data_IF_442490705649
#
_entry.id   IF_442490705649
#
_cell.length_a   1.000
_cell.length_b   1.000
_cell.length_c   1.000
_cell.angle_alpha   90.00
_cell.angle_beta   90.00
_cell.angle_gamma   90.00
#
_symmetry.space_group_name_H-M   'P 1'
#
loop_
_entity.id
_entity.type
_entity.pdbx_description
1 polymer ?
#
# COMPACT_ATOMS: atom_id res chain seq x y z
N UNK A 1 4.28 -17.52 29.02
CA UNK A 1 4.13 -16.18 27.97
C UNK A 1 4.73 -14.89 28.03
N UNK A 2 3.42 -14.01 28.34
CA UNK A 2 4.59 -12.29 28.96
C UNK A 2 5.52 -12.23 29.58
N UNK A 3 5.24 -13.45 30.78
CA UNK A 3 6.81 -13.29 31.77
C UNK A 3 7.44 -13.85 31.10
N UNK A 4 7.43 -14.95 30.46
CA UNK A 4 9.00 -15.21 29.87
C UNK A 4 9.22 -13.98 28.91
N UNK A 5 8.71 -13.69 27.99
CA UNK A 5 9.20 -12.43 27.06
C UNK A 5 9.96 -11.56 28.32
N UNK A 6 9.04 -10.59 29.20
CA UNK A 6 9.80 -10.08 29.81
C UNK A 6 10.87 -10.34 31.08
N UNK A 7 11.09 -11.52 31.10
CA UNK A 7 12.52 -11.98 31.59
C UNK A 7 13.07 -13.03 30.46
N UNK A 8 13.32 -12.30 29.42
CA UNK A 8 14.57 -12.41 28.68
C UNK A 8 15.45 -11.60 28.55
N UNK A 9 16.69 -12.12 29.21
CA UNK A 9 18.04 -11.28 29.30
C UNK A 9 18.72 -11.10 27.88
N UNK A 10 18.99 -10.40 27.51
CA UNK A 10 19.21 -10.31 26.31
C UNK A 10 20.99 -9.32 26.53
N UNK A 11 21.29 -9.26 27.77
CA UNK A 11 22.30 -8.51 27.97
C UNK A 11 23.54 -9.42 27.53
N UNK A 12 23.54 -10.45 27.04
CA UNK A 12 24.56 -11.86 26.74
C UNK A 12 24.56 -11.70 25.00
N UNK A 13 23.08 -11.08 24.45
CA UNK A 13 22.86 -11.57 22.86
C UNK A 13 23.60 -10.28 21.69
N UNK A 14 24.09 -9.44 22.54
CA UNK A 14 24.32 -7.81 21.27
C UNK A 14 25.23 -7.73 21.57
N UNK A 15 26.05 -7.96 20.16
CA UNK A 15 27.07 -7.87 20.11
C UNK A 15 27.69 -6.13 20.05
N UNK A 16 26.67 -5.22 19.82
CA UNK A 16 26.79 -3.68 19.81
C UNK A 16 25.24 -2.91 20.05
N UNK A 17 25.79 -1.82 20.92
CA UNK A 17 24.78 -0.44 21.44
C UNK A 17 23.29 -0.53 20.78
N UNK A 18 23.82 -0.51 19.26
CA UNK A 18 22.16 -0.33 18.45
C UNK A 18 21.83 -1.83 18.30
N UNK A 19 22.18 -2.91 18.07
CA UNK A 19 21.58 -4.20 18.18
C UNK A 19 20.78 -4.47 19.51
N UNK A 20 21.31 -3.87 21.07
CA UNK A 20 20.99 -3.63 21.59
C UNK A 20 19.40 -3.07 21.83
N UNK A 21 19.77 -2.01 21.54
CA UNK A 21 18.20 -1.24 21.03
C UNK A 21 17.27 -1.35 20.39
N UNK A 22 18.05 -2.10 19.20
CA UNK A 22 16.88 -2.59 18.19
C UNK A 22 15.88 -3.73 18.44
N UNK A 23 16.76 -5.03 19.65
CA UNK A 23 16.25 -5.67 20.21
C UNK A 23 15.56 -5.73 21.12
N UNK A 24 15.69 -4.66 22.33
CA UNK A 24 14.90 -4.17 23.43
C UNK A 24 13.46 -3.50 22.79
N UNK A 25 13.60 -2.98 21.35
CA UNK A 25 12.42 -2.29 21.02
C UNK A 25 11.53 -3.56 20.83
N UNK A 26 12.04 -4.70 19.92
CA UNK A 26 11.35 -5.69 19.51
C UNK A 26 10.33 -6.30 20.69
N UNK A 27 11.62 -6.78 21.91
CA UNK A 27 10.88 -7.48 23.26
C UNK A 27 9.74 -5.97 23.44
N UNK A 28 9.87 -5.02 23.67
CA UNK A 28 8.94 -4.00 23.97
C UNK A 28 7.56 -4.49 23.20
N UNK A 29 7.87 -4.03 21.98
CA UNK A 29 7.03 -4.16 20.76
C UNK A 29 6.23 -6.15 21.20
N UNK A 30 6.90 -6.51 21.37
CA UNK A 30 6.51 -8.21 21.70
C UNK A 30 5.41 -7.83 22.94
N UNK A 31 6.13 -7.44 24.15
CA UNK A 31 5.26 -7.10 25.25
C UNK A 31 4.06 -6.66 25.31
N UNK A 32 4.04 -5.69 24.46
CA UNK A 32 2.56 -4.66 24.27
C UNK A 32 1.81 -5.65 23.28
N UNK A 33 2.23 -6.42 22.96
CA UNK A 33 1.17 -7.76 21.58
C UNK A 33 0.65 -8.46 22.90
N UNK A 34 1.33 -9.10 24.00
CA UNK A 34 1.03 -10.18 24.75
C UNK A 34 0.29 -9.25 26.09
N UNK A 35 0.15 -7.97 25.82
CA UNK A 35 -0.59 -6.98 27.17
C UNK A 35 -1.92 -7.96 26.83
N UNK A 36 -2.61 -8.17 27.64
CA UNK A 36 -4.45 -8.47 27.91
C UNK A 36 -5.00 -7.02 27.84
N UNK A 37 -5.90 -7.28 27.17
CA UNK A 37 -7.29 -6.32 26.90
C UNK A 37 -8.00 -6.85 27.90
N UNK A 38 -8.01 -6.60 28.94
CA UNK A 38 -9.01 -6.96 29.93
C UNK A 38 -10.64 -7.21 29.70
N UNK A 39 -10.91 -6.70 28.23
CA UNK A 39 -12.27 -6.61 28.36
C UNK A 39 -12.59 -7.76 26.49
N UNK A 40 -11.45 -8.51 25.99
CA UNK A 40 -11.31 -9.06 24.79
C UNK A 40 -11.03 -10.35 25.55
N UNK A 41 -11.32 -11.37 24.90
CA UNK A 41 -11.51 -13.29 25.84
C UNK A 41 -10.20 -13.28 24.42
N UNK A 42 -9.37 -14.15 25.27
CA UNK A 42 -8.15 -14.74 24.44
C UNK A 42 -8.76 -15.88 23.43
N UNK A 43 -10.07 -16.61 23.45
CA UNK A 43 -10.21 -17.31 22.86
C UNK A 43 -11.97 -17.19 22.25
N UNK A 44 -12.52 -17.68 21.31
CA UNK A 44 -13.99 -17.41 21.59
C UNK A 44 -15.03 -18.55 20.55
N UNK A 45 -14.16 -20.12 20.24
CA UNK A 45 -14.45 -20.73 19.57
C UNK A 45 -13.48 -22.17 20.09
N UNK A 46 -14.51 -23.15 19.65
CA UNK A 46 -13.73 -24.84 20.06
C UNK A 46 -13.93 -25.52 18.69
N UNK A 47 -13.42 -26.09 17.95
CA UNK A 47 -13.45 -27.21 17.29
C UNK A 47 -12.67 -28.39 17.72
N UNK A 48 -13.31 -29.36 17.49
CA UNK A 48 -13.31 -30.88 17.57
C UNK A 48 -13.24 -31.47 16.05
N UNK A 49 -11.81 -32.08 16.16
CA UNK A 49 -11.70 -32.84 14.55
C UNK A 49 -11.97 -34.38 15.12
N UNK A 50 -12.62 -34.90 13.84
CA UNK A 50 -12.64 -36.39 13.85
C UNK A 50 -11.23 -37.22 13.57
N UNK A 51 -10.52 -36.62 12.91
CA UNK A 51 -9.13 -37.25 12.75
C UNK A 51 -7.86 -36.18 13.33
N UNK A 52 -6.87 -36.21 13.86
CA UNK A 52 -5.74 -35.32 13.90
C UNK A 52 -5.00 -34.42 12.19
N UNK A 53 -5.55 -33.60 12.49
CA UNK A 53 -5.31 -32.51 11.48
C UNK A 53 -3.54 -32.80 10.86
N UNK A 54 -3.56 -33.08 9.28
CA UNK A 54 -2.29 -32.57 8.87
C UNK A 54 -1.07 -34.72 9.12
N UNK A 55 -1.60 -35.51 9.61
CA UNK A 55 -1.62 -36.59 9.26
C UNK A 55 -2.14 -37.25 8.40
N UNK A 56 -1.65 -37.99 7.64
CA UNK A 56 -2.07 -38.94 6.70
C UNK A 56 -3.67 -39.74 7.51
N UNK A 57 -4.62 -39.94 6.88
CA UNK A 57 -5.58 -40.90 7.11
C UNK A 57 -5.69 -42.12 7.84
N UNK A 58 -4.45 -42.45 8.81
CA UNK A 58 -4.47 -43.76 9.38
C UNK A 58 -5.81 -44.16 10.30
N UNK A 59 -6.40 -45.10 9.87
CA UNK A 59 -7.17 -45.88 10.37
C UNK A 59 -6.67 -45.62 11.98
N UNK A 60 -7.18 -45.26 12.98
CA UNK A 60 -7.33 -45.47 14.27
C UNK A 60 -6.52 -44.15 14.52
N UNK A 61 -6.70 -42.73 14.12
CA UNK A 61 -6.07 -41.58 14.83
C UNK A 61 -7.26 -41.02 15.46
N UNK A 62 -6.48 -40.20 16.61
CA UNK A 62 -8.41 -39.89 17.57
C UNK A 62 -8.04 -38.67 17.05
N UNK A 63 -9.23 -37.97 16.97
CA UNK A 63 -9.37 -36.49 16.85
C UNK A 63 -9.06 -35.39 18.04
N UNK A 64 -8.38 -34.44 17.28
CA UNK A 64 -7.86 -33.36 18.22
C UNK A 64 -8.71 -32.30 18.81
N UNK A 65 -8.49 -31.54 19.45
CA UNK A 65 -9.25 -30.54 20.04
C UNK A 65 -8.63 -28.79 20.28
N UNK A 66 -9.10 -28.12 19.68
CA UNK A 66 -8.43 -26.82 19.23
C UNK A 66 -9.43 -25.62 19.70
N UNK A 67 -8.75 -25.34 20.77
CA UNK A 67 -9.34 -23.84 21.10
C UNK A 67 -9.23 -22.59 20.05
N UNK A 68 -10.23 -21.42 19.53
CA UNK A 68 -9.62 -20.69 18.46
C UNK A 68 -10.03 -19.37 19.09
N UNK A 69 -8.83 -18.43 18.76
CA UNK A 69 -8.81 -17.02 19.51
C UNK A 69 -7.80 -16.19 18.63
N UNK A 70 -7.70 -15.04 19.13
CA UNK A 70 -7.28 -13.79 18.86
C UNK A 70 -5.89 -13.76 18.13
N UNK A 71 -4.95 -15.22 19.13
CA UNK A 71 -3.81 -15.06 18.78
C UNK A 71 -3.59 -16.35 19.67
N UNK A 72 -1.94 -16.62 19.13
CA UNK A 72 -1.64 -18.16 19.61
C UNK A 72 -1.03 -17.99 20.80
N UNK A 73 -1.40 -19.16 22.09
CA UNK A 73 -1.52 -19.17 22.93
C UNK A 73 -0.76 -20.48 22.86
N UNK A 74 0.22 -20.88 24.00
CA UNK A 74 1.05 -21.76 24.50
C UNK A 74 1.16 -22.08 26.17
N UNK A 75 0.83 -23.22 26.75
CA UNK A 75 1.78 -23.40 28.15
C UNK A 75 2.85 -23.66 28.18
N UNK A 76 3.67 -23.80 29.31
CA UNK A 76 4.76 -23.72 29.84
C UNK A 76 5.62 -24.82 29.02
N UNK A 77 5.21 -26.32 28.26
CA UNK A 77 5.90 -27.20 27.68
C UNK A 77 5.81 -26.78 26.07
N UNK A 78 5.14 -25.63 26.03
CA UNK A 78 5.02 -25.16 24.35
C UNK A 78 3.72 -25.69 23.65
N UNK A 79 2.90 -26.42 24.60
CA UNK A 79 1.60 -27.46 23.95
C UNK A 79 0.73 -26.02 23.29
N UNK A 80 -0.31 -25.78 22.35
CA UNK A 80 -0.87 -25.35 21.93
C UNK A 80 -2.06 -25.23 22.58
N UNK A 81 -2.18 -24.04 23.36
CA UNK A 81 -3.50 -24.29 24.03
C UNK A 81 -4.33 -23.33 23.24
N UNK A 82 -4.10 -22.57 22.59
CA UNK A 82 -5.32 -21.11 21.83
C UNK A 82 -4.51 -21.02 19.99
N UNK A 83 -5.46 -21.62 19.01
CA UNK A 83 -4.92 -21.22 17.35
C UNK A 83 -5.42 -20.06 17.47
N UNK A 84 -4.05 -19.72 16.66
CA UNK A 84 -4.47 -18.06 16.07
C UNK A 84 -5.37 -17.97 14.81
N UNK A 85 -6.48 -17.46 14.99
CA UNK A 85 -7.52 -17.46 13.74
C UNK A 85 -7.34 -17.47 12.80
N UNK A 86 -6.19 -17.00 12.05
CA UNK A 86 -5.43 -16.81 10.95
C UNK A 86 -4.81 -18.17 10.49
N UNK A 87 -4.54 -19.16 11.21
CA UNK A 87 -3.78 -20.16 11.03
C UNK A 87 -5.00 -21.28 9.98
N UNK A 88 -4.52 -21.75 9.05
CA UNK A 88 -5.03 -22.68 8.28
C UNK A 88 -5.90 -24.14 9.02
N UNK A 89 -5.88 -24.20 10.19
CA UNK A 89 -6.02 -25.67 10.77
C UNK A 89 -7.51 -24.70 11.57
N UNK A 90 -7.84 -23.08 12.01
CA UNK A 90 -8.83 -22.63 12.07
C UNK A 90 -10.10 -22.13 10.93
N UNK A 91 -9.44 -22.37 10.09
CA UNK A 91 -10.60 -21.90 8.42
C UNK A 91 -11.86 -22.71 8.83
N UNK A 92 -12.11 -24.51 8.98
CA UNK A 92 -13.51 -24.96 9.36
C UNK A 92 -14.20 -24.01 10.32
N UNK A 93 -13.73 -23.37 11.15
CA UNK A 93 -15.04 -22.55 12.80
C UNK A 93 -15.16 -21.59 11.36
N UNK A 94 -14.81 -21.23 10.10
CA UNK A 94 -16.01 -20.03 9.29
C UNK A 94 -16.73 -21.20 8.37
N UNK A 95 -15.86 -21.82 7.49
CA UNK A 95 -16.13 -22.49 6.66
C UNK A 95 -16.84 -23.96 6.74
N UNK A 96 -17.00 -24.58 7.87
CA UNK A 96 -17.56 -25.62 7.89
C UNK A 96 -19.25 -25.61 7.76
N UNK A 97 -19.74 -26.36 7.56
CA UNK A 97 -20.91 -26.57 7.70
C UNK A 97 -21.45 -28.13 7.48
N UNK A 98 -23.00 -28.40 7.90
CA UNK A 98 -23.39 -30.34 7.67
C UNK A 98 -23.77 -30.41 6.66
N UNK A 99 -23.28 -29.75 5.19
CA UNK A 99 -23.51 -30.10 3.79
C UNK A 99 -21.22 -30.67 3.33
N UNK A 100 -20.47 -29.82 4.19
CA UNK A 100 -19.23 -29.90 4.16
C UNK A 100 -18.86 -29.66 5.45
N UNK A 101 -18.72 -30.65 6.05
CA UNK A 101 -18.03 -30.27 7.56
C UNK A 101 -16.73 -30.74 7.70
N UNK A 102 -15.86 -30.46 6.68
CA UNK A 102 -14.32 -30.31 7.10
C UNK A 102 -13.31 -30.82 7.37
N UNK A 103 -13.92 -32.30 8.07
CA UNK A 103 -13.68 -33.22 9.33
C UNK A 103 -13.58 -32.60 10.42
N UNK A 104 -14.23 -31.52 10.75
CA UNK A 104 -14.92 -31.45 11.85
C UNK A 104 -16.12 -31.99 12.44
N UNK A 105 -16.26 -32.54 13.49
CA UNK A 105 -17.21 -33.36 14.35
C UNK A 105 -18.35 -32.45 14.95
N UNK A 106 -17.42 -31.26 15.80
CA UNK A 106 -17.70 -30.40 16.83
C UNK A 106 -17.66 -29.09 16.40
N UNK A 107 -18.18 -27.82 16.36
CA UNK A 107 -17.96 -27.04 16.61
C UNK A 107 -18.78 -26.15 17.32
N UNK A 108 -17.88 -25.72 18.70
CA UNK A 108 -18.65 -24.94 19.59
C UNK A 108 -17.92 -23.40 19.73
N UNK A 109 -19.26 -22.08 20.01
CA UNK A 109 -19.04 -20.78 20.16
C UNK A 109 -18.97 -20.68 21.43
N UNK A 110 -18.25 -19.53 22.06
CA UNK A 110 -18.28 -19.31 23.36
C UNK A 110 -19.38 -17.59 23.37
N UNK A 111 -19.70 -17.64 24.20
CA UNK A 111 -20.35 -16.25 24.74
C UNK A 111 -19.06 -15.52 25.76
N UNK A 112 -19.30 -14.20 25.76
CA UNK A 112 -18.23 -13.36 26.68
C UNK A 112 -19.34 -11.72 27.06
N UNK A 113 -19.25 -11.52 28.29
CA UNK A 113 -19.89 -10.15 28.78
C UNK A 113 -18.52 -9.73 29.51
N UNK A 114 -18.18 -8.82 29.14
CA UNK A 114 -17.06 -7.78 30.23
C UNK A 114 -15.85 -9.01 30.65
N UNK A 115 -15.59 -10.10 29.13
CA UNK A 115 -14.40 -10.93 29.44
C UNK A 115 -14.82 -12.14 30.29
N UNK A 116 -16.29 -12.15 30.79
CA UNK A 116 -16.58 -13.48 31.56
C UNK A 116 -17.04 -13.99 30.76
N UNK A 117 -16.57 -15.50 30.92
CA UNK A 117 -17.58 -16.35 29.47
C UNK A 117 -19.08 -16.47 29.99
N UNK A 118 -20.20 -16.44 29.34
CA UNK A 118 -21.37 -16.63 30.23
C UNK A 118 -22.15 -17.32 29.29
N UNK A 119 -22.06 -18.32 28.33
CA UNK A 119 -22.78 -19.00 27.60
C UNK A 119 -21.80 -19.94 26.46
N UNK A 120 -22.49 -20.61 26.14
CA UNK A 120 -21.78 -21.59 25.23
C UNK A 120 -23.06 -22.27 24.40
N UNK A 121 -22.41 -22.57 22.79
CA UNK A 121 -23.24 -23.47 21.96
C UNK A 121 -22.40 -24.27 21.17
N UNK A 122 -23.33 -25.41 21.15
CA UNK A 122 -22.48 -26.35 19.76
C UNK A 122 -23.54 -26.71 18.94
N UNK A 123 -22.72 -27.03 18.21
CA UNK A 123 -23.14 -27.38 16.49
C UNK A 123 -22.58 -29.06 16.17
N UNK A 124 -23.08 -29.73 15.68
CA UNK A 124 -21.99 -30.94 15.83
C UNK A 124 -22.98 -31.26 13.87
N UNK A 125 -21.69 -31.12 13.24
CA UNK A 125 -21.64 -30.64 12.20
C UNK A 125 -21.42 -32.26 10.98
N UNK A 126 -21.20 -33.36 12.02
CA UNK A 126 -21.04 -34.70 11.14
C UNK A 126 -22.29 -35.49 11.52
N UNK A 127 -23.27 -35.00 12.27
CA UNK A 127 -24.22 -35.74 12.92
C UNK A 127 -25.81 -35.57 12.04
N UNK A 128 -25.81 -36.57 11.40
CA UNK A 128 -27.23 -36.33 10.24
C UNK A 128 -28.95 -36.14 10.84
N UNK A 129 -28.98 -36.09 12.13
CA UNK A 129 -29.99 -36.81 13.12
C UNK A 129 -30.06 -35.16 13.72
N UNK A 130 -29.36 -34.15 13.41
CA UNK A 130 -29.48 -32.98 14.65
C UNK A 130 -29.97 -31.70 13.19
N UNK A 131 -30.77 -31.24 13.30
CA UNK A 131 -31.56 -30.39 12.19
C UNK A 131 -30.37 -29.17 11.73
N UNK A 132 -30.32 -28.52 10.93
CA UNK A 132 -29.21 -27.69 10.54
C UNK A 132 -30.18 -25.90 11.61
N UNK A 133 -29.31 -25.02 12.51
CA UNK A 133 -30.11 -24.41 13.40
C UNK A 133 -28.81 -23.39 13.31
N UNK A 134 -29.71 -21.79 12.86
CA UNK A 134 -28.71 -20.90 13.11
C UNK A 134 -27.92 -20.62 14.51
N UNK A 135 -26.81 -20.11 14.76
CA UNK A 135 -26.25 -19.70 15.97
C UNK A 135 -26.87 -18.66 16.69
N UNK A 136 -27.84 -18.73 17.94
CA UNK A 136 -28.03 -18.13 18.79
C UNK A 136 -26.96 -16.97 19.31
N UNK A 137 -25.89 -17.15 19.36
CA UNK A 137 -24.89 -16.71 20.43
C UNK A 137 -24.34 -16.16 18.84
N UNK A 138 -23.83 -16.39 18.01
CA UNK A 138 -23.62 -15.19 16.92
C UNK A 138 -24.65 -14.47 16.01
N UNK A 139 -25.89 -15.27 15.90
CA UNK A 139 -26.43 -13.78 15.49
C UNK A 139 -26.61 -12.54 16.57
N UNK A 140 -26.75 -13.14 18.25
CA UNK A 140 -27.00 -11.99 19.00
C UNK A 140 -25.59 -11.20 19.15
N UNK A 141 -24.58 -11.32 18.25
CA UNK A 141 -22.80 -10.62 18.34
C UNK A 141 -23.13 -9.56 17.00
N UNK A 142 -24.15 -10.49 15.92
CA UNK A 142 -23.94 -9.48 14.54
C UNK A 142 -25.08 -8.32 14.92
N UNK A 143 -26.15 -8.36 15.63
CA UNK A 143 -27.11 -7.60 16.04
C UNK A 143 -26.73 -6.66 16.95
N UNK A 144 -25.70 -7.08 17.76
CA UNK A 144 -25.42 -5.96 19.01
C UNK A 144 -25.37 -4.48 17.91
N UNK A 145 -25.85 -3.63 18.64
CA UNK A 145 -25.45 -2.20 19.06
C UNK A 145 -23.73 -1.69 18.49
N UNK A 146 -23.70 -1.30 17.07
CA UNK A 146 -22.59 -1.14 16.98
C UNK A 146 -22.13 0.57 17.55
N UNK A 147 -21.54 0.40 18.77
CA UNK A 147 -21.33 1.79 19.35
C UNK A 147 -20.09 1.75 20.20
N UNK A 148 -19.38 3.15 19.88
CA UNK A 148 -17.86 3.69 20.06
C UNK A 148 -17.09 2.73 19.27
N UNK A 149 -16.10 2.18 19.21
CA UNK A 149 -14.66 1.67 18.83
C UNK A 149 -15.42 0.17 18.10
N UNK A 150 -15.02 0.05 16.77
CA UNK A 150 -14.57 -0.92 15.87
C UNK A 150 -14.41 -1.62 16.95
N UNK A 151 -15.19 -2.88 16.68
CA UNK A 151 -15.06 -4.41 17.48
C UNK A 151 -14.51 -5.15 16.51
N UNK A 152 -13.74 -6.10 16.72
CA UNK A 152 -13.04 -7.09 15.67
C UNK A 152 -14.27 -7.96 15.88
N UNK A 153 -14.28 -8.50 14.70
CA UNK A 153 -15.40 -9.09 13.64
C UNK A 153 -14.88 -10.73 13.93
N UNK A 154 -13.96 -10.97 14.25
CA UNK A 154 -13.07 -12.20 14.87
C UNK A 154 -13.81 -13.84 14.39
N UNK A 155 -14.84 -13.29 15.44
CA UNK A 155 -15.55 -14.52 16.18
C UNK A 155 -17.21 -14.64 15.00
N UNK A 156 -16.94 -13.66 14.20
CA UNK A 156 -18.51 -13.47 13.65
C UNK A 156 -18.49 -13.15 12.17
N UNK A 157 -17.51 -13.14 12.31
CA UNK A 157 -17.03 -13.53 10.06
C UNK A 157 -17.64 -14.63 9.70
N UNK A 158 -18.42 -14.52 8.85
CA UNK A 158 -19.41 -15.07 7.54
C UNK A 158 -18.00 -16.05 6.72
N UNK A 159 -18.71 -17.14 6.17
CA UNK A 159 -18.09 -17.80 5.18
C UNK A 159 -17.69 -16.97 4.05
N UNK A 160 -18.76 -16.25 3.48
CA UNK A 160 -18.41 -15.63 2.26
C UNK A 160 -17.72 -14.66 2.63
N UNK A 161 -17.28 -14.14 3.60
CA UNK A 161 -16.10 -12.84 4.39
C UNK A 161 -14.88 -13.59 4.42
N UNK A 162 -14.97 -15.10 5.22
CA UNK A 162 -13.69 -15.50 5.22
C UNK A 162 -13.05 -15.93 4.10
N UNK A 163 -13.75 -15.94 2.91
CA UNK A 163 -13.00 -16.35 1.52
C UNK A 163 -12.58 -15.00 1.15
N UNK A 164 -12.83 -14.06 1.36
CA UNK A 164 -12.24 -12.39 1.46
C UNK A 164 -10.95 -12.48 2.01
N UNK A 165 -11.10 -13.07 3.47
CA UNK A 165 -10.34 -12.47 4.01
C UNK A 165 -8.93 -13.42 3.76
N UNK A 166 -9.69 -14.44 3.73
CA UNK A 166 -8.14 -15.81 3.25
C UNK A 166 -7.84 -15.63 1.58
N UNK A 167 -8.15 -14.63 0.66
CA UNK A 167 -8.00 -14.89 -0.28
C UNK A 167 -6.10 -14.46 -0.67
N UNK A 168 -5.64 -15.01 -1.47
CA UNK A 168 -3.94 -14.80 -1.43
C UNK A 168 -4.02 -13.25 -1.88
N UNK A 169 -2.50 -13.44 -1.36
CA UNK A 169 -1.80 -11.91 -1.76
C UNK A 169 -1.05 -11.40 -3.18
N UNK A 170 -1.61 -12.55 -4.34
CA UNK A 170 -1.50 -12.42 -5.50
C UNK A 170 -2.21 -12.14 -6.21
N UNK A 171 -2.93 -10.55 -6.30
CA UNK A 171 -3.82 -10.09 -7.11
C UNK A 171 -4.70 -9.11 -6.13
N UNK A 172 -5.37 -8.06 -7.20
CA UNK A 172 -6.11 -7.32 -5.79
C UNK A 172 -8.06 -7.60 -5.97
N UNK A 173 -8.23 -7.16 -4.42
CA UNK A 173 -9.68 -7.50 -4.27
C UNK A 173 -10.83 -6.43 -3.98
N UNK A 174 -11.41 -6.01 -4.68
CA UNK A 174 -12.52 -5.31 -4.41
C UNK A 174 -13.99 -6.33 -3.64
N UNK A 175 -14.21 -5.53 -2.63
CA UNK A 175 -15.42 -5.51 -2.01
C UNK A 175 -16.17 -4.67 -1.67
N UNK A 176 -17.18 -4.77 -2.74
CA UNK A 176 -18.77 -3.67 -2.62
C UNK A 176 -19.85 -4.33 -1.40
N UNK A 177 -20.59 -3.13 -1.40
CA UNK A 177 -21.80 -4.00 -0.50
C UNK A 177 -22.20 -3.30 0.22
N UNK A 178 -23.26 -3.01 0.65
CA UNK A 178 -24.59 -2.04 1.65
C UNK A 178 -23.69 -1.67 2.91
N UNK A 179 -24.74 -0.26 3.13
CA UNK A 179 -24.18 0.22 4.88
C UNK A 179 -24.31 -0.89 5.58
N UNK A 180 -23.56 -1.28 7.06
CA UNK A 180 -23.59 -2.59 8.30
C UNK A 180 -23.28 -3.66 7.33
N UNK A 181 -22.57 -4.53 6.33
CA UNK A 181 -21.87 -5.16 6.10
C UNK A 181 -20.96 -5.62 6.08
N UNK A 182 -20.05 -4.86 7.00
CA UNK A 182 -18.94 -5.07 7.92
C UNK A 182 -17.49 -4.73 6.72
N UNK A 183 -17.33 -4.38 5.53
CA UNK A 183 -16.56 -4.12 4.69
C UNK A 183 -15.58 -3.88 5.24
N UNK A 184 -15.55 -2.56 6.21
CA UNK A 184 -13.63 -2.06 6.44
C UNK A 184 -13.66 -2.94 7.73
N UNK A 185 -14.24 -4.08 8.10
CA UNK A 185 -13.79 -4.96 9.28
C UNK A 185 -13.44 -5.95 8.03
N UNK A 186 -13.69 -6.30 7.38
CA UNK A 186 -13.34 -7.51 6.54
C UNK A 186 -12.33 -7.40 5.95
N UNK A 187 -12.07 -5.91 5.74
CA UNK A 187 -10.58 -5.55 5.14
C UNK A 187 -9.45 -5.42 5.70
N UNK A 188 -9.94 -4.90 7.07
CA UNK A 188 -8.91 -5.16 7.61
C UNK A 188 -8.41 -6.50 8.65
N UNK A 189 -9.23 -7.24 8.85
CA UNK A 189 -9.00 -8.56 8.84
C UNK A 189 -8.25 -9.27 7.79
N UNK A 190 -8.32 -8.71 6.34
CA UNK A 190 -7.94 -9.72 5.29
C UNK A 190 -6.13 -9.24 5.43
N UNK A 191 -6.17 -7.43 5.81
CA UNK A 191 -4.85 -6.83 5.73
C UNK A 191 -3.93 -8.00 6.84
N UNK A 192 -4.52 -7.96 8.29
CA UNK A 192 -4.23 -8.96 9.18
C UNK A 192 -3.38 -9.93 8.75
N UNK A 193 -4.86 -10.76 8.30
CA UNK A 193 -4.41 -12.31 7.57
C UNK A 193 -3.47 -12.18 6.93
N UNK A 194 -3.09 -11.31 5.96
CA UNK A 194 -2.09 -11.23 5.02
C UNK A 194 -0.56 -11.11 5.24
N UNK A 195 -0.58 -10.19 6.67
CA UNK A 195 0.53 -9.76 7.44
C UNK A 195 1.09 -11.04 8.26
N UNK A 196 -0.08 -12.33 8.38
CA UNK A 196 0.38 -13.26 9.12
C UNK A 196 0.70 -14.32 8.33
N UNK A 197 -0.03 -14.51 7.13
CA UNK A 197 0.34 -15.62 5.97
C UNK A 197 1.74 -15.05 5.50
N UNK A 198 1.59 -13.91 5.05
CA UNK A 198 3.13 -13.36 4.03
C UNK A 198 4.09 -12.25 4.55
N UNK A 199 4.24 -12.74 5.86
CA UNK A 199 4.84 -12.16 6.82
C UNK A 199 6.22 -11.57 6.29
N UNK A 200 7.24 -12.69 5.67
CA UNK A 200 8.30 -12.39 5.11
C UNK A 200 8.18 -11.11 3.77
N UNK A 201 7.38 -10.96 3.16
CA UNK A 201 7.32 -10.87 1.98
C UNK A 201 6.87 -8.89 2.69
N UNK A 202 5.45 -8.76 3.40
CA UNK A 202 5.38 -7.99 3.84
C UNK A 202 6.13 -7.06 4.62
N UNK A 203 6.79 -7.56 5.38
CA UNK A 203 7.89 -7.04 6.59
C UNK A 203 8.79 -5.75 5.39
N UNK A 204 9.37 -6.77 3.93
CA UNK A 204 10.36 -5.61 3.31
C UNK A 204 9.76 -4.82 2.56
N UNK A 205 8.62 -4.94 1.63
CA UNK A 205 7.39 -4.17 0.98
C UNK A 205 6.85 -3.28 1.92
N UNK A 206 6.10 -3.15 3.06
CA UNK A 206 5.45 -2.74 4.10
C UNK A 206 3.96 -2.97 3.33
N UNK A 207 3.09 -2.30 4.44
CA UNK A 207 1.34 -2.55 4.13
C UNK A 207 1.32 -1.38 4.58
N UNK A 208 -0.17 -0.59 3.64
CA UNK A 208 -0.35 0.37 3.75
C UNK A 208 -1.92 0.49 4.23
N UNK A 209 -2.59 1.20 4.94
CA UNK A 209 -4.13 1.36 5.01
C UNK A 209 -4.67 3.05 4.91
N UNK A 210 -5.18 2.72 3.89
CA UNK A 210 -5.42 4.54 3.27
C UNK A 210 -7.23 4.45 4.25
N UNK A 211 -7.55 5.47 4.46
CA UNK A 211 -8.77 5.65 4.71
C UNK A 211 -9.17 7.26 4.45
N UNK A 212 -10.91 7.52 4.60
CA UNK A 212 -11.41 8.98 4.19
C UNK A 212 -10.82 9.99 4.87
N UNK A 213 -10.25 9.74 6.25
CA UNK A 213 -10.24 10.54 7.14
C UNK A 213 -9.32 10.44 8.33
N UNK A 214 -8.70 11.47 9.35
CA UNK A 214 -8.15 11.16 10.72
C UNK A 214 -8.91 10.91 11.75
N UNK A 215 -9.90 10.77 12.04
CA UNK A 215 -11.00 10.60 13.13
C UNK A 215 -10.94 8.98 12.74
N UNK A 216 -11.39 8.18 11.55
CA UNK A 216 -11.60 6.56 10.96
C UNK A 216 -10.27 6.03 11.07
N UNK A 217 -8.70 6.68 10.92
CA UNK A 217 -7.95 6.09 10.69
C UNK A 217 -7.03 5.94 12.35
N UNK A 218 -7.54 7.12 13.50
CA UNK A 218 -7.84 6.88 14.50
C UNK A 218 -8.26 5.44 15.16
N UNK A 219 -9.21 5.55 14.71
CA UNK A 219 -10.65 4.09 14.90
C UNK A 219 -9.95 2.58 14.78
N UNK A 220 -9.10 2.96 13.59
CA UNK A 220 -8.10 1.66 13.02
C UNK A 220 -6.79 1.53 13.59
N UNK A 221 -6.44 2.19 14.39
CA UNK A 221 -5.63 2.54 15.44
C UNK A 221 -5.71 1.18 16.19
N UNK A 222 -6.99 1.17 16.80
CA UNK A 222 -7.92 0.54 18.26
C UNK A 222 -7.87 -0.64 17.52
N UNK A 223 -7.89 -1.31 16.50
CA UNK A 223 -8.27 -2.93 15.89
C UNK A 223 -7.05 -3.44 15.47
N UNK A 224 -6.23 -2.96 15.19
CA UNK A 224 -5.09 -3.64 14.21
C UNK A 224 -4.06 -4.09 15.08
N UNK A 225 -3.63 -3.59 16.21
CA UNK A 225 -3.19 -4.42 17.68
C UNK A 225 -3.41 -5.22 18.47
N UNK A 226 -4.99 -5.00 18.37
CA UNK A 226 -6.11 -6.28 18.72
C UNK A 226 -5.74 -7.46 17.92
N UNK A 227 -5.27 -7.10 16.63
CA UNK A 227 -5.45 -8.09 15.92
C UNK A 227 -3.82 -8.87 15.88
N UNK A 228 -3.02 -8.26 16.47
CA UNK A 228 -1.16 -8.54 16.77
C UNK A 228 -0.34 -8.01 15.75
N UNK A 229 -0.95 -6.61 15.08
CA UNK A 229 -0.44 -6.54 14.03
C UNK A 229 -0.08 -4.66 14.64
N UNK A 230 1.13 -4.15 14.69
CA UNK A 230 1.98 -2.92 14.62
C UNK A 230 2.66 -2.01 13.86
N UNK A 231 2.98 -2.87 13.04
CA UNK A 231 4.25 -2.05 11.82
C UNK A 231 3.11 -1.63 10.41
N UNK A 232 1.69 -1.52 11.06
CA UNK A 232 0.59 -1.04 9.41
C UNK A 232 0.88 0.21 9.21
N UNK A 233 1.42 0.97 8.38
CA UNK A 233 1.10 2.77 7.53
C UNK A 233 -0.28 2.77 7.47
N UNK A 234 -0.66 4.01 7.62
CA UNK A 234 -2.26 4.58 7.98
C UNK A 234 -2.13 5.88 7.45
N UNK A 235 -2.23 6.68 6.63
CA UNK A 235 -2.37 7.44 5.89
C UNK A 235 -4.11 7.96 5.28
N UNK A 236 -4.49 9.13 5.39
CA UNK A 236 -5.20 9.94 4.18
C UNK A 236 -4.80 9.97 2.83
N UNK A 237 -5.51 10.00 1.47
CA UNK A 237 -4.81 10.36 0.79
C UNK A 237 -4.54 11.59 -0.04
N UNK A 238 -4.87 12.93 1.45
CA UNK A 238 -4.56 13.75 1.53
C UNK A 238 -3.00 13.98 1.96
N UNK A 239 -2.53 13.05 3.37
CA UNK A 239 -1.63 12.74 3.44
C UNK A 239 -0.37 12.12 2.71
N UNK A 240 -1.04 11.29 1.70
CA UNK A 240 -0.06 10.35 0.60
C UNK A 240 -0.13 11.72 -0.39
N UNK A 241 -0.60 12.60 -0.61
CA UNK A 241 -0.15 13.75 -1.40
C UNK A 241 -0.10 15.05 -0.90
N UNK A 242 0.68 15.44 0.11
CA UNK A 242 1.16 16.60 0.94
C UNK A 242 2.42 16.56 0.79
N UNK A 243 2.70 16.86 -0.90
CA UNK A 243 3.80 17.78 -1.19
C UNK A 243 4.33 19.10 -0.93
N UNK A 244 2.97 20.03 -0.72
CA UNK A 244 2.68 21.04 -1.11
C UNK A 244 1.17 21.64 0.47
N UNK A 245 1.60 22.84 1.06
CA UNK A 245 0.39 23.42 2.20
C UNK A 245 -0.92 23.89 1.31
N UNK A 246 -1.90 22.82 1.83
CA UNK A 246 -3.31 22.88 1.23
C UNK A 246 -4.01 24.74 2.19
N UNK A 247 -4.37 25.23 1.22
CA UNK A 247 -5.01 26.52 2.04
C UNK A 247 -5.85 27.02 0.99
N UNK A 248 -5.62 26.79 -0.18
CA UNK A 248 -7.27 26.83 -0.75
C UNK A 248 -8.15 25.67 -1.54
N UNK A 249 -8.92 26.19 -2.16
CA UNK A 249 -10.46 25.41 -2.64
C UNK A 249 -10.64 25.78 -3.73
N UNK A 250 -10.82 24.22 -4.40
CA UNK A 250 -11.88 24.82 -6.18
C UNK A 250 -12.92 24.27 -6.09
N UNK A 251 -13.62 25.29 -7.09
CA UNK A 251 -14.69 25.48 -7.18
C UNK A 251 -15.14 23.55 -7.83
N UNK A 252 -16.47 23.21 -8.03
CA UNK A 252 -16.40 21.67 -8.54
C UNK A 252 -16.48 21.70 -10.14
N UNK A 253 -16.87 22.53 -10.96
CA UNK A 253 -16.01 22.19 -12.15
C UNK A 253 -14.59 22.15 -12.82
N UNK A 254 -13.84 22.78 -11.61
CA UNK A 254 -12.34 23.33 -11.63
C UNK A 254 -12.06 21.33 -10.60
N UNK A 255 -12.44 21.47 -9.75
CA UNK A 255 -11.79 20.13 -9.13
C UNK A 255 -12.38 19.02 -9.97
N UNK A 256 -13.80 19.00 -10.76
CA UNK A 256 -13.83 17.34 -11.55
C UNK A 256 -12.71 17.42 -13.12
N UNK A 257 -12.43 18.35 -13.50
CA UNK A 257 -11.40 18.17 -14.59
C UNK A 257 -9.66 17.89 -14.40
N UNK A 258 -9.84 18.82 -12.63
CA UNK A 258 -8.11 18.45 -12.34
C UNK A 258 -8.56 17.50 -11.54
N UNK A 259 -9.57 16.65 -11.56
CA UNK A 259 -9.67 15.31 -10.75
C UNK A 259 -9.79 13.72 -11.66
N UNK A 260 -9.82 14.18 -13.07
CA UNK A 260 -10.01 13.69 -14.15
C UNK A 260 -8.60 12.46 -14.57
N UNK A 261 -8.76 11.64 -15.03
CA UNK A 261 -7.30 11.03 -15.44
C UNK A 261 -6.55 11.58 -16.96
N UNK A 262 -7.10 12.07 -17.51
CA UNK A 262 -6.93 12.86 -18.70
C UNK A 262 -6.10 13.97 -18.09
N UNK A 263 -5.62 14.47 -17.10
CA UNK A 263 -4.63 15.56 -16.30
C UNK A 263 -3.30 14.64 -16.47
N UNK A 264 -3.31 13.53 -16.21
CA UNK A 264 -2.18 12.53 -16.36
C UNK A 264 -1.39 12.79 -17.46
N UNK A 265 -1.75 12.86 -18.48
CA UNK A 265 -0.77 12.75 -20.16
C UNK A 265 -1.22 14.77 -20.01
N UNK A 266 -1.78 15.54 -19.42
CA UNK A 266 -1.27 16.89 -19.74
C UNK A 266 0.05 17.35 -19.33
N UNK A 267 0.41 16.54 -17.92
CA UNK A 267 1.09 16.57 -16.68
C UNK A 267 2.51 15.65 -17.72
N UNK A 268 2.29 14.45 -18.19
CA UNK A 268 3.50 13.82 -18.78
C UNK A 268 3.84 14.92 -19.45
N UNK A 269 3.17 15.41 -21.12
CA UNK A 269 3.76 16.17 -21.64
C UNK A 269 4.00 17.38 -21.27
N UNK A 270 3.68 18.13 -20.46
CA UNK A 270 4.35 19.28 -19.22
C UNK A 270 5.89 19.01 -19.28
N UNK A 271 6.24 17.34 -18.44
CA UNK A 271 7.31 17.35 -17.75
C UNK A 271 7.82 17.10 -19.44
N UNK A 272 7.53 16.32 -20.21
CA UNK A 272 8.70 16.12 -21.14
C UNK A 272 8.80 17.20 -22.11
N UNK A 273 8.44 18.24 -21.95
CA UNK A 273 8.48 19.65 -23.05
C UNK A 273 9.61 20.32 -22.57
N UNK A 274 10.08 20.01 -21.48
CA UNK A 274 11.66 20.55 -20.59
C UNK A 274 12.56 19.71 -21.80
N UNK A 275 12.22 18.68 -22.11
CA UNK A 275 12.99 18.03 -23.13
C UNK A 275 13.46 18.83 -24.26
N UNK A 276 15.17 19.87 -24.53
CA UNK A 276 15.35 20.23 -25.75
C UNK A 276 16.76 18.83 -26.51
N UNK A 277 16.11 18.77 -27.75
CA UNK A 277 16.81 18.39 -28.65
C UNK A 277 18.42 18.99 -28.96
N UNK A 278 19.47 18.19 -28.83
CA UNK A 278 20.56 18.45 -29.06
C UNK A 278 21.07 18.90 -30.54
N UNK A 279 21.60 20.39 -30.44
CA UNK A 279 21.59 21.03 -31.95
C UNK A 279 23.27 20.76 -32.06
N UNK A 280 23.89 20.86 -31.07
CA UNK A 280 25.80 20.91 -30.86
C UNK A 280 26.06 19.31 -30.30
N UNK A 281 27.18 18.59 -30.56
CA UNK A 281 27.92 18.00 -29.85
C UNK A 281 29.24 18.40 -28.96
N UNK A 282 29.21 17.30 -27.82
CA UNK A 282 29.79 17.10 -26.54
C UNK A 282 31.31 16.78 -27.03
N UNK A 283 32.45 17.79 -26.59
CA UNK A 283 33.64 17.59 -26.65
C UNK A 283 34.20 17.02 -25.13
N UNK A 284 34.62 15.58 -24.76
CA UNK A 284 35.01 15.25 -23.51
C UNK A 284 36.32 15.35 -23.54
N UNK A 285 37.38 16.47 -23.06
CA UNK A 285 38.75 16.48 -22.55
C UNK A 285 39.31 15.40 -21.53
N UNK A 286 39.98 14.59 -22.03
CA UNK A 286 40.83 13.58 -20.56
C UNK A 286 42.10 13.29 -21.35
N UNK A 287 43.62 13.94 -20.50
CA UNK A 287 44.73 13.81 -20.68
C UNK A 287 44.92 14.41 -22.31
N UNK A 288 45.63 14.42 -22.92
CA UNK A 288 45.86 14.95 -24.60
C UNK A 288 45.14 14.86 -25.63
N UNK A 289 43.98 13.86 -25.50
CA UNK A 289 43.01 13.49 -26.27
C UNK A 289 41.73 14.36 -26.15
N UNK A 290 41.15 14.45 -27.17
CA UNK A 290 39.52 14.91 -27.29
C UNK A 290 38.76 14.07 -27.71
N UNK A 291 37.56 13.72 -26.76
CA UNK A 291 36.35 12.37 -27.73
C UNK A 291 34.95 13.57 -27.99
N UNK A 292 34.69 13.16 -29.12
CA UNK A 292 33.72 14.20 -29.72
C UNK A 292 32.68 13.15 -29.73
N UNK A 293 31.54 13.46 -29.01
CA UNK A 293 30.46 12.85 -29.15
C UNK A 293 28.97 13.79 -30.47
N UNK A 294 29.15 13.68 -31.68
CA UNK A 294 28.42 14.43 -32.52
C UNK A 294 27.20 14.52 -32.20
N UNK A 295 26.53 15.50 -32.87
CA UNK A 295 24.72 16.40 -32.17
C UNK A 295 24.02 15.14 -32.75
N UNK A 296 24.37 14.13 -33.54
CA UNK A 296 23.03 13.14 -34.17
C UNK A 296 23.18 12.01 -33.50
N UNK A 297 24.68 11.82 -32.87
CA UNK A 297 24.53 10.36 -32.01
C UNK A 297 23.68 10.99 -30.31
N UNK A 298 24.05 11.97 -30.36
CA UNK A 298 23.70 13.12 -28.79
C UNK A 298 21.81 12.85 -28.64
N UNK A 299 21.10 12.82 -30.06
CA UNK A 299 19.99 13.14 -30.61
C UNK A 299 19.21 11.78 -30.48
N UNK A 300 20.46 10.80 -31.31
CA UNK A 300 19.81 9.03 -31.15
C UNK A 300 19.44 8.50 -29.52
N UNK A 301 20.80 8.89 -28.78
CA UNK A 301 20.76 8.47 -27.01
C UNK A 301 19.35 9.35 -26.43
N UNK A 302 18.94 10.59 -26.90
CA UNK A 302 17.99 11.26 -25.96
C UNK A 302 16.52 10.70 -26.75
N UNK A 303 16.22 10.30 -28.40
CA UNK A 303 15.05 9.61 -28.55
C UNK A 303 15.28 8.47 -27.67
N UNK A 304 16.13 7.27 -27.47
CA UNK A 304 15.52 6.21 -27.35
C UNK A 304 15.38 6.20 -25.36
N UNK A 305 16.46 7.59 -25.05
CA UNK A 305 15.58 7.48 -23.70
C UNK A 305 14.05 7.87 -23.39
N UNK A 306 13.75 8.83 -24.71
CA UNK A 306 11.77 9.14 -24.24
C UNK A 306 10.96 8.29 -24.85
N UNK A 307 11.66 7.78 -25.37
CA UNK A 307 10.47 6.14 -26.31
C UNK A 307 10.67 4.87 -25.12
N UNK A 308 11.33 5.09 -23.97
CA UNK A 308 11.22 4.07 -22.49
C UNK A 308 10.58 4.95 -22.34
N UNK A 309 9.96 3.70 -21.41
CA UNK A 309 8.63 4.51 -20.15
C UNK A 309 9.67 4.50 -19.28
N UNK A 310 10.67 5.23 -19.12
CA UNK A 310 11.44 5.77 -17.45
C UNK A 310 11.07 7.04 -17.34
N UNK A 311 10.57 7.23 -15.99
CA UNK A 311 10.69 8.49 -15.28
C UNK A 311 11.74 9.66 -15.75
N UNK A 312 11.08 10.63 -15.79
CA UNK A 312 12.04 11.92 -16.47
C UNK A 312 13.57 12.45 -15.34
N UNK A 313 13.53 11.75 -14.22
CA UNK A 313 14.57 11.99 -13.42
C UNK A 313 15.71 10.66 -13.74
N UNK A 314 14.95 9.64 -13.55
CA UNK A 314 16.00 8.43 -13.97
C UNK A 314 16.85 8.49 -15.64
N UNK A 315 15.67 9.45 -16.84
CA UNK A 315 16.25 9.34 -18.08
C UNK A 315 17.39 10.14 -17.74
N UNK A 316 17.18 11.84 -17.36
CA UNK A 316 18.31 12.48 -16.84
C UNK A 316 19.56 11.58 -16.37
N UNK A 317 19.35 11.05 -15.00
CA UNK A 317 20.33 10.24 -14.69
C UNK A 317 21.46 9.44 -15.30
N UNK A 318 20.46 9.13 -16.53
CA UNK A 318 20.81 8.11 -17.10
C UNK A 318 21.70 8.84 -18.71
N UNK A 319 21.46 9.72 -19.04
CA UNK A 319 22.24 10.64 -20.25
C UNK A 319 23.17 10.65 -19.71
N UNK A 320 24.17 11.07 -18.88
CA UNK A 320 25.14 11.16 -18.66
C UNK A 320 26.15 9.91 -18.91
N UNK A 321 25.65 8.96 -18.40
CA UNK A 321 26.39 7.13 -18.27
C UNK A 321 26.07 7.13 -20.07
N UNK A 322 24.93 7.18 -20.69
CA UNK A 322 25.12 6.49 -21.76
C UNK A 322 25.68 7.90 -23.43
N UNK A 323 25.88 9.25 -22.53
CA UNK A 323 27.16 9.85 -23.03
C UNK A 323 28.45 9.28 -23.03
N UNK A 324 29.05 9.21 -21.76
CA UNK A 324 30.14 8.55 -21.44
C UNK A 324 30.29 6.98 -22.24
N UNK A 325 29.41 6.27 -22.42
CA UNK A 325 29.63 5.06 -23.01
C UNK A 325 29.62 4.99 -24.34
N UNK A 326 29.48 6.00 -25.35
CA UNK A 326 29.47 7.18 -26.73
C UNK A 326 31.01 6.84 -26.64
N UNK A 327 31.47 7.82 -25.84
CA UNK A 327 32.87 7.97 -25.45
C UNK A 327 33.71 7.06 -25.42
N UNK A 328 33.33 6.02 -24.62
CA UNK A 328 34.47 4.65 -24.46
C UNK A 328 34.53 4.09 -25.56
N UNK A 329 33.00 3.52 -26.56
CA UNK A 329 33.31 3.25 -27.68
C UNK A 329 34.28 3.86 -28.50
N UNK A 330 34.41 4.90 -28.63
CA UNK A 330 35.55 5.36 -29.21
C UNK A 330 37.19 5.51 -28.89
N UNK A 331 37.08 5.35 -27.47
CA UNK A 331 38.49 5.06 -26.41
C UNK A 331 38.86 3.57 -27.13
N UNK A 332 37.88 2.62 -26.69
CA UNK A 332 38.10 1.20 -27.81
C UNK A 332 38.50 0.96 -29.34
N UNK A 333 37.79 2.15 -29.91
CA UNK A 333 38.48 1.81 -31.48
C UNK A 333 39.55 2.56 -31.67
N UNK A 334 40.18 3.09 -30.47
CA UNK A 334 41.35 3.78 -30.62
C UNK A 334 42.67 2.61 -29.79
N UNK A 335 41.81 1.81 -29.58
CA UNK A 335 43.30 0.86 -28.89
C UNK A 335 43.57 1.28 -27.59
N UNK A 336 42.34 1.94 -26.39
CA UNK A 336 42.43 1.92 -25.28
C UNK A 336 41.28 1.39 -24.46
N UNK A 337 41.67 0.33 -23.30
CA UNK A 337 40.93 -0.34 -22.47
C UNK A 337 40.03 0.29 -21.07
N UNK A 338 39.04 0.92 -21.71
CA UNK A 338 38.18 1.90 -20.31
C UNK A 338 37.77 1.08 -19.32
N UNK A 339 38.05 0.94 -18.35
CA UNK A 339 36.71 0.49 -17.12
C UNK A 339 35.55 1.14 -16.86
N UNK A 340 34.76 0.77 -15.63
CA UNK A 340 33.53 1.07 -14.87
C UNK A 340 34.08 2.74 -14.20
N UNK A 341 35.49 3.10 -13.55
CA UNK A 341 35.58 3.81 -13.12
C UNK A 341 35.84 5.34 -14.19
N UNK A 342 36.59 4.71 -15.25
CA UNK A 342 36.33 5.74 -16.80
C UNK A 342 35.42 5.81 -16.59
N UNK A 343 34.09 5.71 -17.15
CA UNK A 343 33.04 5.74 -17.29
C UNK A 343 32.31 6.51 -16.46
N UNK A 344 32.57 6.46 -15.44
CA UNK A 344 32.07 7.23 -14.20
C UNK A 344 32.99 8.65 -14.30
N UNK A 345 34.22 8.26 -14.54
CA UNK A 345 35.06 9.94 -14.86
C UNK A 345 34.34 10.52 -16.26
N UNK A 346 34.15 9.96 -17.14
CA UNK A 346 33.77 11.08 -18.34
C UNK A 346 32.36 11.57 -17.92
N UNK A 347 31.40 10.35 -17.15
CA UNK A 347 29.84 10.73 -16.50
C UNK A 347 29.96 11.99 -16.14
N UNK A 348 31.25 12.55 -14.97
CA UNK A 348 31.37 13.37 -14.28
C UNK A 348 31.71 14.72 -14.97
N UNK A 349 32.04 14.20 -16.58
CA UNK A 349 32.79 15.45 -16.86
C UNK A 349 32.28 16.85 -16.77
N UNK A 350 33.01 17.75 -17.11
CA UNK A 350 31.78 19.31 -17.19
C UNK A 350 30.97 19.67 -18.37
N UNK A 351 31.95 19.10 -19.43
CA UNK A 351 31.31 19.09 -20.45
C UNK A 351 29.99 18.10 -20.82
N UNK A 352 29.69 17.32 -20.10
CA UNK A 352 28.92 15.94 -20.18
C UNK A 352 27.56 16.51 -19.20
N UNK A 353 28.19 17.30 -18.34
CA UNK A 353 27.32 17.95 -17.31
C UNK A 353 26.32 19.36 -17.88
N UNK A 354 27.47 19.98 -18.64
CA UNK A 354 26.75 20.97 -19.14
C UNK A 354 25.61 20.66 -20.50
N UNK A 355 26.06 19.43 -20.89
CA UNK A 355 25.24 19.01 -22.00
C UNK A 355 23.74 18.37 -21.59
N UNK A 356 24.52 17.40 -20.66
CA UNK A 356 22.72 17.20 -20.04
C UNK A 356 21.92 18.07 -19.05
N UNK A 357 22.38 19.44 -18.88
CA UNK A 357 22.28 20.25 -18.09
C UNK A 357 20.86 21.25 -19.12
N UNK A 358 21.38 21.50 -20.59
CA UNK A 358 21.11 21.62 -21.38
C UNK A 358 20.29 21.09 -22.37
N UNK A 359 20.27 19.76 -22.26
CA UNK A 359 19.29 18.92 -23.01
C UNK A 359 18.16 17.95 -22.03
N UNK A 360 18.35 18.07 -21.07
CA UNK A 360 17.47 17.76 -19.90
C UNK A 360 17.74 18.40 -18.46
N UNK A 361 16.82 19.35 -18.56
CA UNK A 361 17.08 20.06 -17.43
C UNK A 361 16.40 19.76 -16.07
N UNK A 362 16.67 19.84 -14.32
CA UNK A 362 15.70 18.76 -13.75
C UNK A 362 14.41 20.46 -13.85
N UNK A 363 13.79 19.11 -13.42
CA UNK A 363 12.42 19.91 -13.36
C UNK A 363 11.88 19.75 -11.73
N UNK A 364 11.02 20.89 -11.61
CA UNK A 364 10.37 20.75 -10.08
C UNK A 364 9.15 20.63 -10.23
N UNK A 365 8.24 19.15 -9.78
CA UNK A 365 7.18 18.96 -10.10
C UNK A 365 6.08 20.19 -9.33
N UNK A 366 5.72 20.94 -8.45
CA UNK A 366 5.30 21.79 -7.71
C UNK A 366 5.28 23.27 -8.59
N UNK A 367 6.39 23.28 -8.88
CA UNK A 367 6.88 24.53 -10.34
C UNK A 367 6.11 24.45 -11.44
N UNK A 368 6.31 23.14 -12.28
CA UNK A 368 5.33 22.90 -12.91
C UNK A 368 3.80 22.97 -13.50
N UNK A 369 3.24 22.23 -11.81
CA UNK A 369 1.80 22.29 -11.94
C UNK A 369 1.62 24.24 -11.31
N UNK A 370 2.15 24.76 -10.84
CA UNK A 370 2.38 25.93 -10.76
C UNK A 370 2.24 27.14 -12.53
N UNK A 371 3.26 26.64 -12.83
CA UNK A 371 3.19 27.04 -14.31
C UNK A 371 2.21 26.61 -15.33
N UNK A 372 1.66 25.42 -15.20
CA UNK A 372 0.22 25.18 -15.87
C UNK A 372 -0.94 25.36 -15.21
N UNK A 373 -1.23 25.96 -14.17
CA UNK A 373 -2.39 26.45 -13.45
C UNK A 373 -2.22 28.18 -13.93
N UNK A 374 -1.38 28.72 -13.92
CA UNK A 374 -1.52 30.35 -14.57
C UNK A 374 -0.47 30.59 -15.80
N UNK A 375 0.01 29.91 -16.60
CA UNK A 375 0.16 30.28 -18.11
C UNK A 375 -1.24 29.72 -19.16
N UNK A 376 -1.94 30.27 -19.14
CA UNK A 376 -2.40 29.57 -20.83
C UNK A 376 -2.14 29.45 -21.72
N UNK A 377 -1.07 30.12 -22.13
CA UNK A 377 -0.62 29.18 -23.54
C UNK A 377 0.32 27.72 -23.09
N UNK A 378 1.06 27.75 -22.17
CA UNK A 378 1.49 26.45 -21.63
C UNK A 378 0.42 25.34 -21.57
N UNK A 379 -0.50 25.94 -20.97
CA UNK A 379 -1.40 24.68 -20.36
C UNK A 379 -2.32 24.63 -21.49
N UNK A 380 -2.85 25.28 -23.28
CA UNK A 380 -3.24 24.73 -24.43
C UNK A 380 -1.98 24.45 -24.64
N UNK A 381 -1.49 24.55 -24.92
CA UNK A 381 -0.10 23.43 -25.97
C UNK A 381 0.05 22.20 -25.01
N UNK A 382 -0.19 21.92 -23.78
CA UNK A 382 0.19 20.31 -23.22
C UNK A 382 -1.56 19.95 -23.25
N UNK A 383 -2.50 20.93 -23.28
CA UNK A 383 -3.95 20.10 -23.30
C UNK A 383 -4.31 19.65 -24.45
N UNK A 384 -3.55 20.14 -25.79
CA UNK A 384 -3.97 20.18 -27.31
C UNK A 384 -4.95 18.83 -27.27
N UNK A 385 -5.98 18.77 -27.41
CA UNK A 385 -6.52 17.62 -28.03
C UNK A 385 -7.19 16.41 -26.75
N UNK A 386 -6.59 17.13 -25.33
CA UNK A 386 -7.17 16.52 -24.13
C UNK A 386 -8.36 16.86 -23.01
N UNK A 387 -8.20 18.24 -23.90
CA UNK A 387 -8.95 19.28 -22.23
C UNK A 387 -9.59 20.54 -23.66
N UNK A 388 -11.17 20.46 -23.50
CA UNK A 388 -11.05 21.74 -24.13
C UNK A 388 -11.15 23.02 -23.65
N UNK A 389 -11.58 24.20 -24.50
CA UNK A 389 -11.30 25.48 -23.75
C UNK A 389 -12.06 26.20 -22.54
N UNK A 390 -12.85 25.43 -22.69
CA UNK A 390 -13.82 25.37 -21.31
C UNK A 390 -13.25 25.03 -20.05
N UNK A 391 -13.18 23.64 -20.24
CA UNK A 391 -12.07 23.20 -18.99
C UNK A 391 -11.12 23.42 -18.50
N UNK A 392 -10.01 24.35 -19.83
CA UNK A 392 -8.92 24.91 -19.48
C UNK A 392 -9.05 26.26 -18.62
N UNK A 393 -10.28 27.04 -19.53
CA UNK A 393 -10.66 27.99 -18.35
C UNK A 393 -10.91 27.89 -17.33
N UNK A 394 -11.56 26.74 -16.62
CA UNK A 394 -12.05 26.34 -15.49
C UNK A 394 -11.03 26.14 -14.45
N UNK A 395 -9.38 25.71 -14.89
CA UNK A 395 -8.78 25.20 -14.23
C UNK A 395 -7.19 26.29 -14.32
N UNK A 396 -7.99 27.46 -15.06
CA UNK A 396 -6.63 28.49 -14.72
C UNK A 396 -6.47 29.22 -13.67
N UNK A 397 -5.69 29.45 -13.21
CA UNK A 397 -6.01 30.77 -11.60
C UNK A 397 -6.26 32.12 -12.16
N UNK A 398 -7.37 32.63 -11.58
CA UNK A 398 -7.83 33.85 -11.95
C UNK A 398 -6.50 35.43 -12.18
N UNK A 399 -5.59 34.62 -10.67
CA UNK A 399 -4.42 35.87 -10.60
C UNK A 399 -3.35 34.86 -10.88
N UNK A 400 -2.54 35.82 -11.18
CA UNK A 400 -1.23 35.16 -11.26
C UNK A 400 -0.48 34.83 -10.38
N UNK A 401 0.08 33.77 -9.73
CA UNK A 401 0.51 33.32 -8.62
C UNK A 401 2.10 33.64 -8.83
N UNK A 402 3.32 33.97 -8.01
CA UNK A 402 4.36 34.76 -8.14
C UNK A 402 5.06 33.41 -7.93
N UNK A 403 5.11 32.23 -6.49
CA UNK A 403 5.78 31.72 -6.70
C UNK A 403 4.69 30.34 -5.73
N UNK A 404 5.54 29.05 -5.50
CA UNK A 404 4.93 27.70 -4.90
C UNK A 404 4.57 28.22 -3.36
N UNK A 405 5.27 29.00 -2.59
CA UNK A 405 4.75 29.55 -0.85
C UNK A 405 3.88 29.88 -1.36
N UNK A 406 3.10 30.97 -2.36
CA UNK A 406 2.01 31.82 -1.62
C UNK A 406 1.01 31.59 -2.72
N UNK A 407 0.99 30.18 -3.53
CA UNK A 407 0.24 29.96 -3.85
C UNK A 407 -1.07 29.63 -2.77
N UNK A 408 -2.36 29.71 -2.85
CA UNK A 408 -3.30 28.49 -1.95
C UNK A 408 -3.60 27.46 -2.79
N UNK A 409 -2.78 26.63 -2.77
CA UNK A 409 -3.21 25.18 -3.72
C UNK A 409 -4.43 24.31 -3.00
N UNK A 410 -5.10 23.84 -3.81
CA UNK A 410 -5.85 23.04 -3.14
C UNK A 410 -5.93 21.87 -3.18
N UNK A 411 -6.93 20.67 -2.50
CA UNK A 411 -6.58 19.58 -2.79
C UNK A 411 -6.14 18.78 -3.81
N UNK A 412 -6.97 19.10 -4.83
CA UNK A 412 -6.88 18.67 -6.58
C UNK A 412 -5.56 19.17 -7.00
N UNK A 413 -5.06 20.11 -6.61
CA UNK A 413 -3.46 20.82 -7.02
C UNK A 413 -2.65 19.71 -6.51
N UNK A 414 -3.02 19.35 -5.30
CA UNK A 414 -1.52 18.84 -4.57
C UNK A 414 -1.64 17.30 -5.44
N UNK A 415 -2.84 16.30 -5.76
CA UNK A 415 -3.01 15.32 -6.42
C UNK A 415 -1.94 15.75 -7.55
N UNK A 416 -2.33 16.61 -8.47
CA UNK A 416 -1.29 17.07 -9.36
C UNK A 416 -0.13 17.16 -8.89
N UNK A 417 0.09 17.49 -8.08
CA UNK A 417 1.71 17.89 -7.74
C UNK A 417 2.27 16.40 -7.50
N UNK A 418 1.29 15.28 -6.66
CA UNK A 418 1.79 13.94 -7.13
C UNK A 418 2.01 13.44 -7.95
N UNK A 419 1.46 13.49 -9.46
CA UNK A 419 1.63 12.86 -10.60
C UNK A 419 2.79 13.16 -11.02
N UNK A 420 2.94 14.60 -11.22
CA UNK A 420 4.29 15.69 -11.76
C UNK A 420 4.98 14.53 -10.59
N UNK A 421 5.42 14.57 -9.53
CA UNK A 421 6.63 14.27 -8.93
C UNK A 421 6.58 12.38 -9.43
N UNK A 422 5.83 11.86 -9.59
CA UNK A 422 5.79 9.83 -9.98
C UNK A 422 6.35 10.63 -11.31
N UNK A 423 6.21 11.40 -12.45
CA UNK A 423 6.85 11.17 -13.48
C UNK A 423 8.15 12.06 -13.57
N UNK A 424 8.34 12.64 -12.29
CA UNK A 424 9.97 12.98 -12.44
C UNK A 424 10.85 11.75 -11.85
N UNK A 425 10.37 11.72 -10.31
CA UNK A 425 10.63 10.84 -9.39
C UNK A 425 10.16 9.59 -9.56
N UNK A 426 10.27 7.67 -10.08
CA UNK A 426 9.26 6.63 -9.19
C UNK A 426 8.56 7.09 -8.08
N UNK A 427 7.26 7.21 -7.73
CA UNK A 427 6.75 6.56 -6.41
C UNK A 427 7.37 5.18 -5.70
N UNK A 428 7.78 5.16 -5.18
CA UNK A 428 8.22 3.58 -3.84
C UNK A 428 6.51 2.88 -3.71
N UNK A 429 6.74 1.52 -4.73
CA UNK A 429 5.61 0.75 -4.40
C UNK A 429 5.73 -0.06 -3.09
N UNK A 430 4.34 -0.08 -2.42
CA UNK A 430 4.37 -1.27 -1.36
C UNK A 430 4.06 -2.72 -1.87
N UNK A 431 4.01 -3.57 -0.74
CA UNK A 431 3.24 -4.92 -0.95
C UNK A 431 2.26 -4.99 -0.68
N UNK A 432 1.27 -4.28 -0.24
CA UNK A 432 -0.20 -4.16 -0.05
C UNK A 432 -0.47 -2.84 0.53
N UNK A 433 -1.51 -2.41 -0.32
CA UNK A 433 -2.43 -1.54 0.18
C UNK A 433 -3.87 -1.55 0.40
N UNK A 434 -4.28 -1.52 1.55
CA UNK A 434 -6.16 -1.39 1.90
C UNK A 434 -6.60 0.29 1.55
N UNK A 435 -7.53 0.05 0.55
CA UNK A 435 -8.41 1.73 0.29
C UNK A 435 -9.97 1.31 0.83
N UNK A 436 -10.34 2.21 2.04
CA UNK A 436 -11.69 2.32 1.86
C UNK A 436 -12.02 3.61 2.01
N UNK A 437 -13.63 3.13 1.50
CA UNK A 437 -14.68 4.94 1.02
C UNK A 437 -14.38 5.17 -0.36
N UNK A 438 -13.55 3.77 -1.10
CA UNK A 438 -12.44 4.28 -2.68
C UNK A 438 -13.79 4.99 -3.65
N UNK A 439 -15.22 4.78 -3.49
CA UNK A 439 -16.09 5.72 -4.45
C UNK A 439 -15.97 6.98 -4.20
N UNK A 440 -15.37 7.53 -3.22
CA UNK A 440 -15.27 8.94 -3.36
C UNK A 440 -14.26 9.26 -3.44
N UNK A 441 -13.19 8.68 -4.21
CA UNK A 441 -11.79 9.02 -5.21
C UNK A 441 -11.59 9.86 -6.04
N UNK A 442 -11.47 10.47 -6.78
CA UNK A 442 -11.55 11.01 -8.10
C UNK A 442 -10.38 10.15 -8.67
N UNK A 443 -10.43 9.80 -10.20
CA UNK A 443 -10.03 9.19 -11.33
C UNK A 443 -7.90 9.66 -10.26
N UNK A 444 -7.34 11.30 -10.48
CA UNK A 444 -6.44 11.07 -10.69
C UNK A 444 -5.70 10.98 -8.91
N UNK A 445 -6.81 10.90 -7.72
CA UNK A 445 -6.50 10.43 -6.64
C UNK A 445 -6.28 8.76 -6.79
N UNK A 446 -7.30 8.30 -7.19
CA UNK A 446 -7.12 6.64 -7.39
C UNK A 446 -5.25 6.72 -8.44
N UNK A 447 -5.00 7.49 -9.15
CA UNK A 447 -3.70 7.14 -9.51
C UNK A 447 -2.80 6.99 -8.41
N UNK A 448 -3.05 8.04 -7.58
CA UNK A 448 -2.00 7.94 -6.45
C UNK A 448 -1.83 6.95 -5.61
N UNK A 449 -3.31 6.58 -5.30
CA UNK A 449 -3.27 5.34 -4.61
C UNK A 449 -2.58 4.33 -5.52
N UNK A 450 -2.84 4.00 -6.71
CA UNK A 450 -1.96 2.76 -7.80
C UNK A 450 -1.08 2.76 -8.09
N UNK A 451 -0.26 4.24 -7.55
CA UNK A 451 1.23 4.46 -7.94
C UNK A 451 1.74 3.57 -7.04
N UNK A 452 1.39 3.57 -5.46
CA UNK A 452 1.63 3.33 -4.59
C UNK A 452 1.65 1.56 -3.84
N UNK A 453 1.15 1.12 -5.29
CA UNK A 453 0.27 -0.49 -5.34
C UNK A 453 1.10 -1.04 -6.87
N UNK A 454 1.78 -0.67 -7.81
CA UNK A 454 2.33 -1.31 -8.96
C UNK A 454 3.00 -2.16 -9.35
N UNK A 455 3.23 -2.85 -8.14
CA UNK A 455 4.36 -4.17 -7.91
C UNK A 455 3.78 -5.31 -6.79
N UNK A 456 2.62 -4.11 -6.05
CA UNK A 456 1.89 -4.73 -5.20
C UNK A 456 0.79 -5.27 -5.24
N UNK A 457 -0.27 -5.63 -4.15
CA UNK A 457 -1.89 -5.99 -4.22
C UNK A 457 -2.34 -5.04 -3.13
N UNK A 458 -3.54 -4.63 -3.83
CA UNK A 458 -4.63 -3.40 -3.30
C UNK A 458 -5.91 -4.48 -2.66
N UNK A 459 -6.15 -3.92 -1.79
CA UNK A 459 -7.48 -4.26 -0.94
C UNK A 459 -8.84 -3.39 -1.28
N UNK A 460 -9.42 -2.99 -2.16
CA UNK A 460 -10.21 -2.09 -2.23
C UNK A 460 -11.43 -1.96 -1.64
N UNK A 461 -12.25 -1.39 -0.67
CA UNK A 461 -13.38 -1.11 0.05
C UNK A 461 -14.29 -0.12 -0.39
N UNK A 462 -15.48 -0.28 -0.82
CA UNK A 462 -16.30 1.08 -1.11
C UNK A 462 -17.92 0.59 -1.28
N UNK A 463 -18.69 1.30 -1.52
CA UNK A 463 -20.11 1.55 -2.03
C UNK A 463 -20.65 2.20 -2.69
N UNK A 464 -20.59 2.29 -4.62
CA UNK A 464 -20.88 3.27 -5.28
C UNK A 464 -22.25 3.85 -5.33
N UNK A 465 -23.62 2.99 -4.59
CA UNK A 465 -24.58 3.70 -3.97
C UNK A 465 -24.38 5.15 -3.04
N UNK A 466 -23.35 4.64 -2.26
CA UNK A 466 -22.87 5.62 -1.23
C UNK A 466 -21.63 6.91 -1.30
N UNK A 467 -22.08 6.94 -2.76
CA UNK A 467 -20.78 8.20 -3.11
C UNK A 467 -21.41 9.50 -2.94
N UNK A 468 -20.45 10.35 -2.33
CA UNK A 468 -20.40 11.90 -1.99
C UNK A 468 -20.17 12.92 -2.70
N UNK A 469 -19.52 12.49 -3.59
CA UNK A 469 -18.07 13.53 -4.63
C UNK A 469 -18.98 13.82 -5.88
N UNK A 470 -18.50 15.11 -6.56
CA UNK A 470 -18.97 15.49 -7.65
C UNK A 470 -19.02 14.50 -8.55
N UNK A 471 -17.58 13.45 -9.18
CA UNK A 471 -17.28 12.69 -9.58
C UNK A 471 -17.76 10.97 -9.62
N UNK A 472 -17.92 10.72 -8.27
CA UNK A 472 -19.23 9.63 -8.01
C UNK A 472 -20.65 9.62 -9.06
N UNK A 473 -20.50 8.94 -9.73
CA UNK A 473 -21.73 8.95 -10.55
C UNK A 473 -21.68 7.45 -11.20
#
# INVERSE_FOLDING_TARGET
MREDVENLDITDVTANWVNAAVLQHQIDERIKALADLSHTPLFFGRLDYLHAPGADKAEGAEGERFYIGRRHVHDAEGDPMVIDWRAPVSQPFYRASKKDPMDVGLRRRFGYTSGDLTAYEDEHLSDPSEAAATSKLLQQEIERPRVGPMRDIVATIQPEQDEIVRAGLTGSVCVQGGPGTGKTAVGLHRVAYLLYAHRERLARTGTLVIGPNKSFLHYIEQVLPALGELEVKQATVDDLVAHVEVRGTDDATAAVVKGDARMAEVLRRAVRSHVTLPTEGVVVVRGSRRWRVPAYELETIVGELLDRDIRYGAAREALPQRIAHAVLVQMERSGEAPDDRVQDAVARNTAVKAAVKAIWPPVDPAKLVLRLLTDADFLAVHADGILDEDEQKEILWSKPVRSVKSAKWSPADAVLIDEATDLVQRTHSLGHVALDEAQDLSPTQYRAVGRRCTTGSATVLGDLAQGTTPWAT
#
